data_IF_544948805842
#
_entry.id   IF_544948805842
#
_cell.length_a   1.000
_cell.length_b   1.000
_cell.length_c   1.000
_cell.angle_alpha   90.00
_cell.angle_beta   90.00
_cell.angle_gamma   90.00
#
_symmetry.space_group_name_H-M   'P 1'
#
loop_
_entity.id
_entity.type
_entity.pdbx_description
1 polymer ?
#
# COMPACT_ATOMS: atom_id res chain seq x y z
N UNK A 1 -17.20 12.23 2.23
CA UNK A 1 -16.10 12.92 1.81
C UNK A 1 -15.64 14.00 2.70
N UNK A 2 -16.41 14.35 3.28
CA UNK A 2 -16.23 15.32 4.54
C UNK A 2 -15.09 14.84 5.82
N UNK A 3 -15.64 13.56 6.55
CA UNK A 3 -14.45 13.48 6.89
C UNK A 3 -12.61 12.92 6.29
N UNK A 4 -12.67 12.93 5.56
CA UNK A 4 -11.60 12.60 4.39
C UNK A 4 -10.84 14.53 4.41
N UNK A 5 -11.77 15.48 3.98
CA UNK A 5 -11.54 16.78 3.77
C UNK A 5 -11.18 17.71 5.21
N UNK A 6 -12.16 17.23 6.37
CA UNK A 6 -11.29 17.52 7.68
C UNK A 6 -10.16 17.11 7.94
N UNK A 7 -9.93 15.77 7.43
CA UNK A 7 -8.51 15.27 8.03
C UNK A 7 -7.74 16.11 7.29
N UNK A 8 -7.26 15.96 5.98
CA UNK A 8 -6.95 16.69 4.66
C UNK A 8 -6.17 17.55 5.63
N UNK A 9 -7.06 18.83 5.24
CA UNK A 9 -7.29 20.12 5.89
C UNK A 9 -6.49 20.38 7.00
N UNK A 10 -6.84 19.40 8.31
CA UNK A 10 -6.07 19.32 9.67
C UNK A 10 -4.77 18.93 9.45
N UNK A 11 -3.90 18.06 8.27
CA UNK A 11 -2.84 17.87 7.97
C UNK A 11 -1.54 19.05 6.86
N UNK A 12 -3.07 19.77 6.10
CA UNK A 12 -2.63 21.01 5.01
C UNK A 12 -1.83 21.94 6.35
N UNK A 13 -2.85 22.21 7.41
CA UNK A 13 -2.71 23.10 7.99
C UNK A 13 -0.89 22.75 9.14
N UNK A 14 -0.57 21.79 8.97
CA UNK A 14 0.10 21.42 9.53
C UNK A 14 1.49 20.87 9.07
N UNK A 15 1.79 20.94 7.92
CA UNK A 15 2.77 20.86 6.99
C UNK A 15 3.03 22.06 5.94
N UNK A 16 4.62 21.91 5.37
CA UNK A 16 4.56 23.45 4.64
C UNK A 16 4.54 23.31 3.75
N UNK A 17 4.19 21.80 2.52
CA UNK A 17 4.22 21.64 1.23
C UNK A 17 3.01 20.37 0.91
N UNK A 18 1.92 20.25 0.24
CA UNK A 18 1.90 18.79 0.08
C UNK A 18 2.61 18.29 -0.65
N UNK A 19 2.38 16.78 -0.52
CA UNK A 19 3.50 15.65 -0.95
C UNK A 19 2.84 15.55 -2.19
N UNK A 20 3.50 15.08 -3.10
CA UNK A 20 3.78 14.43 -4.63
C UNK A 20 3.72 12.78 -4.35
N UNK A 21 4.11 11.92 -3.49
CA UNK A 21 4.30 11.03 -3.39
C UNK A 21 3.91 10.34 -2.29
N UNK A 22 2.75 8.83 -2.17
CA UNK A 22 2.61 8.81 -0.77
C UNK A 22 3.38 7.51 -0.77
N UNK A 23 3.91 6.52 0.31
CA UNK A 23 4.71 5.50 0.29
C UNK A 23 4.01 4.94 1.61
N UNK A 24 3.32 3.83 1.46
CA UNK A 24 2.97 2.95 2.08
C UNK A 24 4.09 1.53 2.66
N UNK A 25 4.64 1.92 3.87
CA UNK A 25 5.97 1.20 4.17
C UNK A 25 5.26 -0.41 5.44
N UNK A 26 5.02 -1.32 4.91
CA UNK A 26 5.24 -2.80 5.15
C UNK A 26 5.63 -3.32 6.15
N UNK A 27 5.32 -4.53 6.39
CA UNK A 27 5.91 -4.96 7.84
C UNK A 27 7.63 -5.43 7.84
N UNK A 28 8.01 -4.58 8.62
CA UNK A 28 10.41 -4.57 8.39
C UNK A 28 9.89 -3.74 7.36
N UNK A 29 9.53 -3.00 6.50
CA UNK A 29 10.02 -1.85 5.77
C UNK A 29 9.68 -0.33 6.13
N UNK A 30 9.46 -0.27 7.16
CA UNK A 30 9.32 1.05 8.32
C UNK A 30 10.35 2.43 8.45
N UNK A 31 11.59 0.77 7.75
CA UNK A 31 13.40 2.20 7.84
C UNK A 31 12.63 3.25 6.34
N UNK A 32 12.42 3.00 5.85
CA UNK A 32 12.16 3.52 4.72
C UNK A 32 11.76 5.26 4.76
N UNK A 33 10.74 5.16 5.97
CA UNK A 33 10.33 6.53 6.54
C UNK A 33 11.76 7.19 7.00
N UNK A 34 12.43 6.86 7.62
CA UNK A 34 13.60 7.52 8.44
C UNK A 34 14.63 7.96 7.66
N UNK A 35 14.67 7.91 5.87
CA UNK A 35 15.55 8.85 5.24
C UNK A 35 15.06 9.49 4.75
N UNK A 36 13.84 9.64 4.97
CA UNK A 36 13.37 11.12 4.65
C UNK A 36 14.15 12.33 5.58
N UNK A 37 14.57 13.70 4.81
CA UNK A 37 15.19 14.65 5.05
C UNK A 37 13.96 15.60 5.83
N UNK A 38 14.38 16.29 6.44
CA UNK A 38 12.82 17.34 7.41
C UNK A 38 11.76 16.28 7.72
N UNK A 39 12.04 15.68 8.87
CA UNK A 39 10.67 14.88 9.06
C UNK A 39 9.59 15.41 10.14
N UNK A 40 8.67 15.60 9.11
CA UNK A 40 7.61 15.89 10.32
C UNK A 40 6.25 14.60 10.74
N UNK A 41 6.33 15.02 12.10
CA UNK A 41 5.84 13.17 11.97
C UNK A 41 4.77 13.16 12.64
N UNK A 42 3.52 13.02 12.58
CA UNK A 42 2.18 12.82 13.37
C UNK A 42 2.24 11.08 13.40
N UNK A 43 1.81 10.80 14.94
CA UNK A 43 1.39 9.83 15.64
C UNK A 43 -0.51 9.43 15.31
N UNK A 44 -1.07 8.06 14.55
CA UNK A 44 -2.27 7.84 13.54
C UNK A 44 -3.32 8.66 14.88
N UNK A 45 -3.31 8.40 16.10
CA UNK A 45 -4.14 8.69 17.27
C UNK A 45 -4.51 10.41 17.43
N UNK A 46 -3.18 11.05 16.87
CA UNK A 46 -3.93 12.31 16.69
C UNK A 46 -4.49 13.06 15.28
N UNK A 47 -4.82 12.00 14.87
CA UNK A 47 -5.13 12.46 13.25
C UNK A 47 -6.40 12.09 13.15
N UNK A 48 -6.73 13.41 12.84
CA UNK A 48 -8.80 13.11 13.14
C UNK A 48 -9.28 11.85 12.37
N UNK A 49 -9.77 10.96 12.79
CA UNK A 49 -10.85 9.98 11.80
C UNK A 49 -9.77 8.73 11.56
N UNK A 50 -8.24 8.86 11.66
CA UNK A 50 -7.72 7.49 11.33
C UNK A 50 -7.77 6.45 12.16
N UNK A 51 -7.64 5.42 11.72
CA UNK A 51 -7.53 4.06 13.21
C UNK A 51 -6.43 4.20 13.40
N UNK A 52 -6.55 3.03 14.80
CA UNK A 52 -5.59 2.89 15.22
C UNK A 52 -4.49 1.56 14.59
N UNK A 53 -3.75 1.44 14.64
CA UNK A 53 -2.04 0.44 14.39
C UNK A 53 -2.39 -0.15 15.47
N UNK A 54 -2.77 -1.89 15.61
CA UNK A 54 -2.53 -2.60 16.54
C UNK A 54 -1.50 -3.66 16.24
N UNK A 55 -1.12 -4.37 15.40
CA UNK A 55 -0.01 -4.62 14.78
C UNK A 55 1.13 -4.49 15.13
N UNK A 56 2.30 -5.62 16.31
CA UNK A 56 3.63 -5.05 16.39
C UNK A 56 4.51 -4.99 14.92
N UNK A 57 5.35 -4.17 15.23
CA UNK A 57 6.08 -3.46 13.92
C UNK A 57 5.56 -2.67 13.39
N UNK A 58 4.35 -2.23 13.66
CA UNK A 58 3.93 -0.50 13.00
C UNK A 58 3.42 0.28 14.22
N UNK A 59 4.67 1.39 14.00
CA UNK A 59 4.72 2.11 14.84
C UNK A 59 3.25 3.08 14.97
N UNK A 60 2.68 3.31 14.14
CA UNK A 60 1.57 3.80 13.88
C UNK A 60 1.75 5.72 13.41
N UNK A 61 2.30 5.86 12.35
CA UNK A 61 2.67 6.98 12.46
C UNK A 61 2.74 7.28 11.03
N UNK A 62 2.21 8.88 10.92
CA UNK A 62 2.73 9.35 9.28
C UNK A 62 4.18 10.51 9.19
N UNK A 63 4.12 10.10 8.21
CA UNK A 63 5.78 11.04 8.62
C UNK A 63 6.13 11.71 7.16
N UNK A 64 5.32 12.87 6.86
CA UNK A 64 6.08 13.74 6.30
C UNK A 64 7.42 13.85 5.73
N UNK A 65 8.42 14.47 4.77
CA UNK A 65 9.80 14.57 4.10
C UNK A 65 9.97 15.00 3.01
N UNK A 66 10.90 15.03 2.56
CA UNK A 66 11.49 15.04 1.55
C UNK A 66 12.91 13.65 1.51
N UNK A 67 11.92 13.20 0.33
CA UNK A 67 13.21 12.19 -0.34
C UNK A 67 13.67 12.63 -1.42
N UNK A 68 15.09 13.19 -1.47
CA UNK A 68 16.05 13.30 -2.26
C UNK A 68 15.35 15.00 -2.78
N UNK A 69 14.73 15.06 -3.45
CA UNK A 69 14.00 16.25 -4.38
C UNK A 69 12.49 16.61 -4.44
N UNK A 70 11.83 15.29 -3.97
CA UNK A 70 10.43 14.55 -3.65
C UNK A 70 9.74 14.95 -2.66
N UNK A 71 8.68 15.49 -2.66
CA UNK A 71 8.18 15.93 -1.10
C UNK A 71 7.05 14.63 -1.08
N UNK A 72 7.29 13.86 0.00
CA UNK A 72 6.77 12.69 0.25
C UNK A 72 6.13 12.47 1.54
N UNK A 73 4.90 11.61 1.67
CA UNK A 73 4.53 10.80 2.87
C UNK A 73 4.21 9.58 3.09
N UNK A 74 5.10 9.02 4.16
CA UNK A 74 5.06 8.08 4.06
C UNK A 74 4.11 7.16 5.77
N UNK A 75 2.89 6.03 5.34
CA UNK A 75 2.49 5.28 6.28
C UNK A 75 3.46 4.64 6.97
N UNK A 76 4.09 4.73 8.18
CA UNK A 76 4.81 3.80 9.12
C UNK A 76 3.97 2.98 10.04
N UNK A 77 3.64 1.67 8.84
CA UNK A 77 2.62 1.25 9.55
C UNK A 77 1.47 1.06 8.96
N UNK A 78 0.70 0.17 8.68
CA UNK A 78 -0.95 0.09 7.94
C UNK A 78 -1.36 -0.45 8.33
N UNK A 79 -3.19 -0.36 8.01
CA UNK A 79 -3.79 -1.54 8.91
C UNK A 79 -4.47 -1.97 7.97
N UNK A 80 -4.66 -3.71 8.14
CA UNK A 80 -5.35 -5.07 8.09
C UNK A 80 -6.65 -4.76 8.18
N UNK A 81 -7.66 -5.60 7.46
CA UNK A 81 -8.61 -6.21 7.35
C UNK A 81 -8.78 -7.57 8.69
N UNK A 82 -7.88 -8.01 8.91
CA UNK A 82 -7.70 -9.50 10.00
C UNK A 82 -7.56 -8.80 11.20
N UNK A 83 -7.23 -7.31 11.53
CA UNK A 83 -7.38 -6.31 12.78
C UNK A 83 -8.73 -6.10 13.11
N UNK A 84 -9.67 -7.17 12.28
CA UNK A 84 -11.52 -6.26 12.48
C UNK A 84 -11.72 -4.81 11.67
N UNK A 85 -10.92 -4.13 11.33
CA UNK A 85 -11.24 -2.93 10.42
C UNK A 85 -12.18 -3.30 9.09
N UNK A 86 -13.10 -2.62 8.54
CA UNK A 86 -14.02 -2.63 7.45
C UNK A 86 -12.63 -1.82 6.63
N UNK A 87 -12.92 -2.78 5.02
CA UNK A 87 -11.89 -1.63 4.07
C UNK A 87 -12.06 -0.93 4.07
N UNK A 88 -13.25 -0.28 3.62
CA UNK A 88 -13.09 1.75 3.74
C UNK A 88 -12.68 2.47 4.82
N UNK A 89 -12.16 1.83 5.93
CA UNK A 89 -11.23 2.34 6.82
C UNK A 89 -9.79 1.84 6.83
N UNK A 90 -9.57 0.91 6.69
CA UNK A 90 -8.48 0.19 5.84
C UNK A 90 -7.73 1.33 4.80
N UNK A 91 -8.70 1.43 3.88
CA UNK A 91 -8.21 2.43 2.78
C UNK A 91 -8.48 3.33 2.76
N UNK A 92 -9.15 4.47 4.25
CA UNK A 92 -9.35 5.78 4.72
C UNK A 92 -7.89 6.91 4.23
N UNK A 93 -7.00 6.34 4.58
CA UNK A 93 -5.31 7.40 4.37
C UNK A 93 -5.29 7.70 2.82
N UNK A 94 -5.44 6.92 1.41
CA UNK A 94 -5.76 7.00 0.22
C UNK A 94 -6.60 8.02 0.01
N UNK A 95 -7.80 8.62 0.44
CA UNK A 95 -8.48 9.95 -0.22
C UNK A 95 -8.02 10.64 0.44
N UNK A 96 -7.78 10.49 1.81
CA UNK A 96 -6.70 11.49 2.38
C UNK A 96 -5.56 12.19 1.36
N UNK A 97 -4.87 11.15 1.21
CA UNK A 97 -3.22 11.62 0.19
C UNK A 97 -3.98 12.10 -1.44
N UNK A 98 -5.07 11.78 -2.16
CA UNK A 98 -5.66 12.14 -2.89
C UNK A 98 -6.19 13.88 -2.56
N UNK A 99 -6.50 13.94 -1.75
CA UNK A 99 -7.42 15.37 -1.08
C UNK A 99 -5.89 16.33 -1.03
N UNK A 100 -4.65 15.68 -0.32
CA UNK A 100 -3.50 16.29 -0.13
C UNK A 100 -2.79 16.31 -1.04
N UNK A 101 -3.31 15.74 -2.41
CA UNK A 101 -2.91 16.48 -3.86
C UNK A 101 -1.43 15.26 -4.35
N UNK A 102 -1.48 14.14 -3.74
CA UNK A 102 -0.82 12.91 -4.48
C UNK A 102 -0.95 12.29 -5.30
N UNK A 103 -0.04 12.51 -6.35
CA UNK A 103 0.20 11.79 -7.68
C UNK A 103 0.26 10.36 -7.64
N UNK A 104 0.92 9.94 -6.88
CA UNK A 104 2.13 8.21 -7.07
C UNK A 104 1.74 7.76 -5.81
N UNK A 105 1.29 6.92 -5.62
CA UNK A 105 1.14 5.52 -4.39
C UNK A 105 2.19 4.68 -4.92
N UNK A 106 2.96 4.43 -3.89
CA UNK A 106 3.92 3.12 -3.50
C UNK A 106 3.63 2.32 -2.63
N UNK A 107 3.36 0.85 -2.79
CA UNK A 107 2.68 0.05 -1.82
C UNK A 107 4.07 -1.12 -1.86
N UNK A 108 4.05 -0.87 -0.76
CA UNK A 108 5.05 -1.85 -0.37
C UNK A 108 4.57 -3.10 1.09
N UNK A 109 5.17 -4.60 0.64
CA UNK A 109 4.00 -5.89 1.54
C UNK A 109 5.33 -6.62 1.76
N UNK A 110 5.17 -7.35 2.96
CA UNK A 110 6.13 -8.96 3.15
C UNK A 110 4.78 -9.97 2.41
N UNK A 111 6.04 -10.81 1.67
CA UNK A 111 4.35 -11.83 0.97
C UNK A 111 4.93 -13.21 1.11
N UNK A 112 4.51 -13.86 1.45
CA UNK A 112 4.80 -15.69 1.22
C UNK A 112 5.23 -15.83 -0.45
N UNK A 113 6.05 -16.42 -0.84
CA UNK A 113 5.72 -16.84 -2.42
C UNK A 113 5.30 -18.38 -2.45
N UNK A 114 4.67 -18.16 -3.60
CA UNK A 114 3.92 -19.24 -4.13
C UNK A 114 4.62 -19.59 -5.59
N UNK A 115 5.16 -18.93 -5.77
CA UNK A 115 6.92 -19.42 -7.03
C UNK A 115 7.96 -19.99 -6.24
N UNK A 116 8.09 -21.48 -7.01
CA UNK A 116 9.22 -22.54 -6.74
C UNK A 116 10.76 -21.55 -6.93
N UNK A 117 10.76 -20.33 -7.84
CA UNK A 117 11.98 -19.68 -8.23
C UNK A 117 12.74 -18.73 -7.26
N UNK A 118 11.14 -18.31 -6.25
CA UNK A 118 11.91 -17.43 -5.40
C UNK A 118 12.09 -17.22 -4.05
N UNK A 119 12.94 -16.60 -3.13
CA UNK A 119 13.38 -17.17 -2.13
C UNK A 119 13.34 -15.67 -1.43
N UNK A 120 13.37 -16.43 0.27
CA UNK A 120 13.59 -15.16 0.78
C UNK A 120 14.48 -14.12 0.68
N UNK A 121 13.93 -12.68 0.75
CA UNK A 121 14.84 -12.01 0.55
C UNK A 121 14.74 -11.35 -0.98
N UNK A 122 14.11 -12.04 -1.84
CA UNK A 122 13.99 -11.78 -2.98
C UNK A 122 12.84 -10.54 -2.71
N UNK A 123 12.56 -9.46 -4.52
CA UNK A 123 11.98 -7.95 -4.45
C UNK A 123 11.42 -8.99 -5.43
N UNK A 124 9.84 -8.91 -5.37
CA UNK A 124 8.57 -8.65 -6.18
C UNK A 124 8.18 -7.24 -6.81
N UNK A 125 8.01 -7.13 -7.86
CA UNK A 125 7.32 -5.72 -8.44
C UNK A 125 5.89 -6.59 -8.99
N UNK A 126 4.65 -5.81 -8.32
CA UNK A 126 3.70 -6.25 -8.48
C UNK A 126 2.95 -5.92 -10.04
N UNK A 127 3.07 -6.52 -10.78
CA UNK A 127 2.45 -6.38 -12.14
C UNK A 127 0.16 -6.54 -12.56
N UNK A 128 0.23 -7.37 -11.07
CA UNK A 128 -1.37 -7.60 -11.35
C UNK A 128 -1.48 -8.17 -9.95
N UNK A 129 -2.95 -8.57 -9.65
CA UNK A 129 -3.41 -8.77 -8.23
C UNK A 129 -4.59 -9.73 -8.91
N UNK A 130 -4.41 -10.49 -8.03
CA UNK A 130 -6.12 -11.35 -7.76
C UNK A 130 -7.02 -10.91 -6.19
N UNK A 131 -7.91 -10.68 -6.00
CA UNK A 131 -8.66 -9.43 -5.25
C UNK A 131 -9.54 -10.66 -4.69
N UNK A 132 -9.15 -12.25 -3.87
CA UNK A 132 -10.09 -13.06 -3.24
C UNK A 132 -11.20 -12.40 -2.59
N UNK A 133 -11.19 -11.49 -1.18
CA UNK A 133 -12.12 -10.72 -0.69
C UNK A 133 -13.10 -9.94 -1.69
N UNK A 134 -12.58 -9.13 -2.48
CA UNK A 134 -13.04 -8.60 -3.81
C UNK A 134 -14.23 -9.24 -4.46
N UNK A 135 -13.63 -10.75 -4.75
CA UNK A 135 -14.90 -11.57 -5.80
C UNK A 135 -15.86 -12.01 -4.48
N UNK A 136 -15.89 -12.05 -3.56
CA UNK A 136 -16.88 -12.09 -2.14
C UNK A 136 -17.37 -10.77 -1.73
N UNK A 137 -17.30 -10.13 -2.37
CA UNK A 137 -17.72 -8.44 -2.17
C UNK A 137 -17.20 -7.79 -0.77
N UNK A 138 -15.99 -8.24 -0.65
CA UNK A 138 -15.34 -7.69 0.29
C UNK A 138 -14.42 -6.45 -0.04
N UNK A 139 -15.18 -5.83 -0.66
CA UNK A 139 -14.34 -4.55 -1.45
C UNK A 139 -14.14 -2.51 -1.06
N UNK A 140 -13.31 -1.86 -0.64
CA UNK A 140 -13.45 -1.11 -0.68
C UNK A 140 -14.24 -0.09 -1.29
N UNK A 141 -14.68 -0.30 -2.01
CA UNK A 141 -15.78 0.13 -3.19
C UNK A 141 -17.52 0.04 -3.00
N UNK A 142 -17.66 -1.08 -2.06
CA UNK A 142 -18.98 -1.56 -1.43
C UNK A 142 -19.66 -0.78 -0.73
N UNK A 143 -20.71 -0.23 -1.25
CA UNK A 143 -21.57 0.81 -1.14
C UNK A 143 -21.83 2.05 -2.23
N UNK A 144 -22.52 3.09 -1.31
CA UNK A 144 -22.61 4.35 -2.28
C UNK A 144 -21.28 4.88 -3.02
N UNK A 145 -21.77 5.39 -4.30
CA UNK A 145 -20.42 6.30 -4.63
C UNK A 145 -20.47 7.78 -4.60
N UNK A 146 -19.42 8.27 -4.61
CA UNK A 146 -19.38 9.64 -4.00
C UNK A 146 -18.28 9.79 -6.12
N UNK A 147 -19.18 10.68 -6.47
CA UNK A 147 -18.35 11.05 -7.84
C UNK A 147 -17.04 12.03 -7.59
N UNK A 148 -16.76 12.75 -6.52
CA UNK A 148 -15.66 13.30 -6.12
C UNK A 148 -14.70 12.68 -6.05
N UNK A 149 -14.45 11.71 -6.31
CA UNK A 149 -13.49 10.20 -5.81
C UNK A 149 -13.09 9.94 -7.33
N UNK A 150 -14.15 9.34 -8.04
CA UNK A 150 -14.33 8.72 -9.24
C UNK A 150 -15.30 7.59 -9.48
N UNK A 151 -15.22 7.09 -10.67
CA UNK A 151 -16.65 6.48 -11.30
C UNK A 151 -16.89 5.33 -10.28
N UNK A 152 -18.50 5.28 -10.82
CA UNK A 152 -18.98 3.50 -10.21
C UNK A 152 -18.39 2.61 -10.34
N UNK A 153 -17.70 2.74 -11.49
CA UNK A 153 -17.20 1.35 -11.89
C UNK A 153 -15.49 1.75 -12.71
N UNK A 154 -14.63 1.61 -11.60
CA UNK A 154 -13.39 1.96 -12.20
C UNK A 154 -13.01 0.73 -12.93
N UNK A 155 -12.23 1.02 -14.07
CA UNK A 155 -11.29 -0.05 -14.88
C UNK A 155 -10.32 -1.02 -13.64
N UNK A 156 -9.60 -1.94 -13.69
CA UNK A 156 -8.52 -2.19 -13.21
C UNK A 156 -6.99 -2.58 -14.25
N UNK A 157 -7.68 -2.51 -15.55
CA UNK A 157 -6.55 -3.38 -16.54
C UNK A 157 -4.86 -1.93 -16.30
N UNK A 158 -4.76 -1.21 -15.81
CA UNK A 158 -3.55 -0.43 -15.73
C UNK A 158 -3.42 0.30 -14.02
N UNK A 159 -4.08 -0.64 -13.22
CA UNK A 159 -3.75 -0.28 -11.89
C UNK A 159 -2.55 -0.15 -11.46
N UNK A 160 -1.57 -1.30 -12.22
CA UNK A 160 0.56 -1.30 -11.78
C UNK A 160 0.63 -0.44 -12.75
N UNK A 161 1.05 0.72 -12.75
CA UNK A 161 1.55 1.94 -13.85
C UNK A 161 3.11 1.10 -14.69
N UNK A 162 2.83 0.82 -15.66
CA UNK A 162 3.70 0.64 -16.82
C UNK A 162 5.35 0.77 -16.69
N UNK A 163 5.04 2.10 -16.90
CA UNK A 163 6.05 3.11 -16.88
C UNK A 163 7.10 2.86 -15.67
N UNK A 164 6.01 3.24 -14.45
CA UNK A 164 6.86 2.95 -12.81
C UNK A 164 7.65 1.45 -12.46
N UNK A 165 6.51 0.24 -12.99
CA UNK A 165 7.30 -1.05 -13.32
C UNK A 165 8.48 -1.23 -13.88
N UNK A 166 8.55 -0.43 -15.31
CA UNK A 166 9.71 -0.66 -16.31
C UNK A 166 11.16 0.28 -15.64
N UNK A 167 11.20 1.28 -15.28
CA UNK A 167 11.27 2.39 -14.29
C UNK A 167 12.38 1.66 -13.45
N UNK A 168 11.36 0.76 -12.27
CA UNK A 168 11.55 0.21 -10.94
C UNK A 168 12.59 -1.18 -11.70
N UNK A 169 12.37 -1.64 -12.57
CA UNK A 169 13.11 -3.27 -13.23
C UNK A 169 14.64 -2.61 -14.16
N UNK A 170 15.19 -1.28 -14.05
CA UNK A 170 15.63 -0.98 -14.92
C UNK A 170 16.97 -0.15 -13.76
N UNK A 171 16.29 0.44 -12.62
CA UNK A 171 16.77 0.68 -11.28
C UNK A 171 17.51 -0.58 -10.58
N UNK A 172 17.16 -1.95 -10.49
CA UNK A 172 17.37 -2.98 -9.91
C UNK A 172 18.27 -3.41 -11.10
N UNK A 173 18.35 -3.59 -12.07
CA UNK A 173 19.32 -3.89 -12.93
C UNK A 173 20.62 -2.54 -12.78
N UNK A 174 20.88 -2.01 -13.12
CA UNK A 174 21.81 -0.59 -12.72
C UNK A 174 22.19 -0.93 -11.25
N UNK A 175 21.32 -1.74 -10.30
CA UNK A 175 22.50 -1.78 -8.89
C UNK A 175 22.66 -3.18 -9.07
N UNK A 176 22.50 -3.80 -9.62
CA UNK A 176 23.30 -5.05 -9.70
C UNK A 176 22.44 -6.30 -8.90
N UNK A 177 21.23 -6.02 -8.65
CA UNK A 177 19.78 -6.28 -8.39
C UNK A 177 19.01 -7.45 -8.54
N UNK A 178 19.54 -7.82 -10.25
CA UNK A 178 18.44 -7.67 -11.44
C UNK A 178 18.45 -9.54 -10.90
N UNK A 179 19.14 -10.25 -10.59
CA UNK A 179 18.96 -11.88 -9.99
C UNK A 179 17.93 -11.55 -8.66
N UNK A 180 17.83 -11.05 -7.99
CA UNK A 180 16.90 -10.96 -6.96
C UNK A 180 15.42 -10.67 -7.15
N UNK A 181 15.05 -9.63 -8.40
CA UNK A 181 14.36 -9.23 -8.61
C UNK A 181 13.34 -9.53 -9.56
N UNK A 182 12.04 -10.31 -9.16
CA UNK A 182 10.92 -10.90 -10.02
C UNK A 182 9.41 -9.60 -10.33
N UNK A 183 9.01 -9.52 -11.26
CA UNK A 183 7.74 -9.41 -12.01
C UNK A 183 6.53 -10.55 -11.72
N UNK A 184 5.47 -10.20 -11.01
CA UNK A 184 4.18 -11.67 -10.53
C UNK A 184 2.99 -10.75 -10.17
N UNK A 185 2.10 -11.75 -10.35
CA UNK A 185 0.77 -11.68 -9.40
C UNK A 185 0.97 -11.94 -8.43
N UNK A 186 0.28 -10.71 -7.47
CA UNK A 186 -0.30 -10.47 -5.77
C UNK A 186 -1.46 -11.21 -5.74
N UNK A 187 -1.78 -11.70 -4.66
CA UNK A 187 -3.05 -12.33 -4.23
C UNK A 187 -3.33 -12.30 -3.07
N UNK A 188 -4.16 -11.32 -2.35
CA UNK A 188 -4.75 -10.86 -1.18
C UNK A 188 -5.47 -11.75 -0.72
N UNK A 189 -5.18 -12.28 0.71
CA UNK A 189 -6.38 -12.86 1.48
C UNK A 189 -6.86 -12.62 2.45
N UNK A 190 -7.37 -13.27 3.15
CA UNK A 190 -8.18 -12.74 4.44
C UNK A 190 -7.23 -12.73 5.84
N UNK A 191 -6.18 -13.84 6.11
CA UNK A 191 -5.67 -14.16 7.25
C UNK A 191 -6.57 -14.07 8.13
N UNK A 192 -5.71 -14.10 9.96
CA UNK A 192 -4.25 -14.30 9.88
C UNK A 192 -3.79 -15.25 9.85
N UNK A 193 -4.66 -16.16 10.06
CA UNK A 193 -3.78 -17.65 9.63
C UNK A 193 -3.06 -17.29 8.23
N UNK A 194 -1.60 -18.01 8.31
CA UNK A 194 -0.92 -18.61 7.22
C UNK A 194 -1.98 -19.45 6.11
N UNK A 195 -1.68 -19.84 5.06
CA UNK A 195 -2.01 -20.96 4.06
C UNK A 195 -1.79 -22.03 4.03
N UNK A 196 -2.71 -22.81 4.64
CA UNK A 196 -2.80 -24.45 4.49
C UNK A 196 -1.67 -24.82 2.74
N UNK A 197 -1.11 -26.14 2.62
CA UNK A 197 -0.55 -26.55 1.89
C UNK A 197 -2.12 -26.47 0.71
N UNK A 198 -3.10 -27.02 0.97
CA UNK A 198 -3.96 -26.90 -0.65
C UNK A 198 -4.11 -25.76 -0.89
N UNK A 199 -4.12 -24.75 0.01
CA UNK A 199 -4.64 -23.36 -0.41
C UNK A 199 -4.08 -22.59 -1.21
N UNK A 200 -2.85 -22.64 -0.69
CA UNK A 200 -1.39 -22.26 -1.52
C UNK A 200 -0.98 -22.77 -2.67
N UNK A 201 -1.61 -24.25 -2.51
CA UNK A 201 -1.56 -25.01 -4.57
C UNK A 201 -2.44 -24.86 -4.91
N UNK A 202 -3.95 -24.04 -4.75
CA UNK A 202 -5.03 -23.59 -5.26
C UNK A 202 -4.91 -22.51 -5.95
N UNK A 203 -3.76 -21.32 -5.21
CA UNK A 203 -3.49 -19.45 -5.24
C UNK A 203 -2.70 -19.58 -6.36
N UNK A 204 -1.35 -20.78 -6.21
CA UNK A 204 -0.52 -21.06 -7.57
C UNK A 204 -1.34 -21.60 -8.82
N UNK A 205 -2.20 -22.16 -9.02
CA UNK A 205 -2.61 -22.93 -9.75
C UNK A 205 -3.49 -21.72 -10.80
N UNK A 206 -4.32 -20.72 -9.63
CA UNK A 206 -4.58 -19.53 -9.96
C UNK A 206 -3.79 -18.42 -10.99
N UNK A 207 -2.69 -18.41 -10.68
CA UNK A 207 -1.42 -17.95 -11.06
C UNK A 207 -1.12 -16.62 -10.32
N UNK A 208 -1.29 -16.89 -9.09
CA UNK A 208 -0.67 -16.14 -8.37
C UNK A 208 0.81 -16.31 -7.74
N UNK A 209 1.53 -15.26 -8.03
CA UNK A 209 3.13 -15.47 -7.63
C UNK A 209 3.33 -15.65 -6.20
N UNK A 210 2.78 -14.63 -5.46
CA UNK A 210 3.30 -14.23 -4.08
C UNK A 210 1.37 -14.37 -3.42
N UNK A 211 1.43 -14.69 -1.90
CA UNK A 211 0.01 -14.73 -1.37
C UNK A 211 0.34 -13.24 -0.11
N UNK A 212 -0.56 -12.62 0.13
CA UNK A 212 -0.63 -11.38 1.82
C UNK A 212 -2.30 -11.27 2.14
#
# INVERSE_FOLDING_TARGET
>A
YEDCEETARWILDQIQSPPDIAIICGSGLGLLAETLSNPKIFDYSQIPHFPASTVAGHSGQLVFGVLQDKSCVCMKGRFHVYEGYPLWKVTFPIRVFKLLGVKVLMVTNAAGSLCEKYRPGDLMIIRDHINMPGLAALNPLTGPNDERFGPRFPSLWDTYDHDLRITALEITRKLGQADLTHEGVYCMVGGPNFESVAEARFLQKLGADAVG
#
